data_IF_478848349021
#
_entry.id   IF_478848349021
#
_cell.length_a   1.000
_cell.length_b   1.000
_cell.length_c   1.000
_cell.angle_alpha   90.00
_cell.angle_beta   90.00
_cell.angle_gamma   90.00
#
_symmetry.space_group_name_H-M   'P 1'
#
loop_
_entity.id
_entity.type
_entity.pdbx_description
1 polymer ?
#
# COMPACT_ATOMS: atom_id res chain seq x y z
N UNK A 1 15.02 24.18 -5.52
CA UNK A 1 14.25 22.58 -4.80
C UNK A 1 13.79 21.63 -5.80
N UNK A 2 14.06 20.49 -5.60
CA UNK A 2 13.38 19.24 -6.52
C UNK A 2 12.35 19.44 -6.54
N UNK A 3 11.55 18.52 -7.34
CA UNK A 3 10.19 18.31 -7.99
C UNK A 3 9.81 17.87 -6.48
N UNK A 4 10.55 16.50 -6.49
CA UNK A 4 9.40 15.66 -5.33
C UNK A 4 9.34 16.37 -4.21
N UNK A 5 10.55 17.54 -3.74
CA UNK A 5 10.04 17.94 -2.42
C UNK A 5 8.92 19.60 -2.84
N UNK A 6 8.74 19.89 -3.90
CA UNK A 6 7.61 20.99 -3.69
C UNK A 6 6.29 19.80 -3.53
N UNK A 7 6.58 18.65 -4.36
CA UNK A 7 5.29 17.78 -4.02
C UNK A 7 4.82 17.52 -2.75
N UNK A 8 5.89 17.23 -1.83
CA UNK A 8 6.39 16.83 -0.14
C UNK A 8 5.52 18.05 0.33
N UNK A 9 5.63 19.46 0.16
CA UNK A 9 5.10 20.40 0.50
C UNK A 9 3.86 20.55 0.05
N UNK A 10 2.86 20.32 -0.67
CA UNK A 10 1.95 20.45 -1.32
C UNK A 10 1.26 19.81 -0.40
N UNK A 11 1.82 18.27 -0.53
CA UNK A 11 0.99 17.08 0.54
C UNK A 11 0.41 17.06 1.82
N UNK A 12 1.60 18.17 2.27
CA UNK A 12 1.43 18.36 3.72
C UNK A 12 0.40 19.36 4.15
N UNK A 13 0.38 20.05 2.87
CA UNK A 13 -0.60 21.76 3.27
C UNK A 13 -1.84 20.69 3.16
N UNK A 14 -2.22 20.00 1.45
CA UNK A 14 -3.30 19.54 1.33
C UNK A 14 -3.74 18.11 1.46
N UNK A 15 -3.82 17.04 2.83
CA UNK A 15 -3.61 15.62 2.44
C UNK A 15 -4.54 14.94 1.56
N UNK A 16 -4.60 13.76 1.26
CA UNK A 16 -4.92 12.89 0.58
C UNK A 16 -5.21 11.57 0.61
N UNK A 17 -6.48 11.25 -0.27
CA UNK A 17 -6.90 9.63 0.51
C UNK A 17 -5.85 8.94 -0.61
N UNK A 18 -4.95 7.84 -0.07
CA UNK A 18 -3.98 7.02 -0.64
C UNK A 18 -4.68 5.31 -0.83
N UNK A 19 -4.98 4.69 -2.04
CA UNK A 19 -4.86 3.10 -2.03
C UNK A 19 -3.15 2.29 -2.31
N UNK A 20 -3.07 1.73 -1.17
CA UNK A 20 -1.49 1.05 -1.59
C UNK A 20 -1.75 -0.66 -1.46
N UNK A 21 -1.98 -1.29 -2.65
CA UNK A 21 -2.09 -2.41 -2.64
C UNK A 21 -0.35 -2.76 -2.60
N UNK A 22 -0.34 -4.13 -1.41
CA UNK A 22 0.48 -4.57 -1.39
C UNK A 22 1.16 -4.20 -0.43
N UNK A 23 0.66 -4.10 0.49
CA UNK A 23 0.66 -3.01 1.45
C UNK A 23 1.95 -3.62 2.58
N UNK A 24 1.70 -4.88 2.77
CA UNK A 24 2.76 -5.62 3.66
C UNK A 24 3.56 -6.17 2.90
N UNK A 25 4.06 -5.76 1.59
CA UNK A 25 5.06 -6.64 0.82
C UNK A 25 5.83 -5.51 1.48
N UNK A 26 7.45 -5.36 0.73
CA UNK A 26 8.64 -4.68 0.76
C UNK A 26 8.41 -3.13 0.15
N UNK A 27 8.17 -3.21 -0.78
CA UNK A 27 7.75 -1.70 -1.52
C UNK A 27 6.78 -0.84 -0.95
N UNK A 28 5.36 -1.48 -0.64
CA UNK A 28 4.32 -1.01 -0.19
C UNK A 28 4.20 -0.86 1.33
N UNK A 29 4.88 -1.19 2.19
CA UNK A 29 5.09 -0.56 3.45
C UNK A 29 6.24 0.64 3.80
N UNK A 30 7.05 0.31 2.86
CA UNK A 30 7.90 1.87 2.52
C UNK A 30 7.01 2.95 2.17
N UNK A 31 6.15 2.81 1.12
CA UNK A 31 5.40 3.83 0.79
C UNK A 31 4.63 4.18 1.95
N UNK A 32 4.38 3.15 2.51
CA UNK A 32 2.70 3.56 3.72
C UNK A 32 3.73 4.15 4.51
N UNK A 33 4.74 4.21 5.18
CA UNK A 33 5.66 5.05 6.19
C UNK A 33 5.56 6.17 5.39
N UNK A 34 6.00 6.38 4.32
CA UNK A 34 6.50 7.95 4.04
C UNK A 34 4.50 8.40 3.52
N UNK A 35 4.34 7.78 3.00
CA UNK A 35 2.82 8.92 2.76
C UNK A 35 1.92 8.98 4.19
N UNK A 36 2.30 8.61 5.61
CA UNK A 36 1.71 8.34 7.13
C UNK A 36 2.94 9.58 7.31
N UNK A 37 4.19 9.58 7.03
CA UNK A 37 5.16 10.57 7.51
C UNK A 37 4.76 12.09 6.84
N UNK A 38 4.45 12.12 5.70
CA UNK A 38 3.37 13.44 4.72
C UNK A 38 1.87 13.61 5.34
N UNK A 39 1.23 12.87 6.49
CA UNK A 39 -0.24 13.45 7.06
C UNK A 39 -1.04 12.60 6.21
N UNK A 40 -1.12 11.54 4.93
CA UNK A 40 -1.50 11.52 4.28
C UNK A 40 -2.79 10.52 5.38
N UNK A 41 -3.73 10.14 4.27
CA UNK A 41 -4.80 9.01 4.64
C UNK A 41 -4.41 7.71 3.98
N UNK A 42 -4.55 6.26 4.35
CA UNK A 42 -3.63 5.69 3.32
C UNK A 42 -5.28 4.61 3.92
N UNK A 43 -5.38 4.20 2.81
CA UNK A 43 -5.93 2.38 2.69
C UNK A 43 -5.46 1.46 2.23
N UNK A 44 -4.90 0.60 3.23
CA UNK A 44 -3.99 -0.71 2.70
C UNK A 44 -4.51 -1.91 2.43
N UNK A 45 -4.05 -2.42 0.94
CA UNK A 45 -5.09 -4.40 0.80
C UNK A 45 -3.58 -4.82 0.92
N UNK A 46 -3.66 -5.96 1.29
CA UNK A 46 -2.97 -6.90 1.43
C UNK A 46 -3.80 -8.45 1.37
N UNK A 47 -2.63 -9.48 0.71
CA UNK A 47 -3.68 -11.22 0.89
C UNK A 47 -2.73 -11.30 2.30
N UNK A 48 -1.23 -11.44 2.57
CA UNK A 48 -0.25 -12.09 2.86
C UNK A 48 0.23 -12.99 2.47
N UNK A 49 -0.45 -12.89 0.81
CA UNK A 49 0.17 -14.27 0.10
C UNK A 49 2.16 -14.26 0.54
N UNK A 50 2.57 -12.93 0.28
CA UNK A 50 4.17 -12.92 0.33
C UNK A 50 4.54 -11.44 1.30
N UNK A 51 3.11 -10.51 1.67
CA UNK A 51 3.29 -9.39 2.37
C UNK A 51 3.75 -10.35 4.25
N UNK A 52 3.96 -9.05 5.23
CA UNK A 52 4.34 -9.67 5.84
C UNK A 52 3.95 -8.59 7.47
N UNK A 53 3.58 -9.28 7.95
CA UNK A 53 2.44 -8.63 9.64
C UNK A 53 3.80 -7.71 10.27
N UNK A 54 4.91 -8.12 10.64
CA UNK A 54 5.87 -7.54 10.51
C UNK A 54 6.48 -5.88 9.91
N UNK A 55 6.19 -6.04 8.81
CA UNK A 55 6.26 -5.16 7.90
C UNK A 55 5.52 -3.99 8.46
N UNK A 56 4.36 -4.30 8.85
CA UNK A 56 3.21 -3.11 9.30
C UNK A 56 3.35 -2.58 10.43
N UNK A 57 3.46 -3.88 11.39
CA UNK A 57 4.22 -3.21 12.90
C UNK A 57 5.21 -2.53 13.20
N UNK A 58 6.17 -2.45 12.08
CA UNK A 58 7.67 -2.08 11.80
C UNK A 58 6.99 -0.77 11.57
N UNK A 59 6.31 -0.24 10.68
CA UNK A 59 5.91 0.90 10.12
C UNK A 59 4.91 1.73 10.91
N UNK A 60 4.32 1.22 12.19
CA UNK A 60 3.13 1.78 13.02
C UNK A 60 4.28 2.00 14.25
N UNK A 61 5.12 0.84 14.69
CA UNK A 61 6.46 1.61 15.46
C UNK A 61 6.87 2.81 15.43
N UNK A 62 7.48 2.99 13.81
CA UNK A 62 8.30 4.40 13.49
C UNK A 62 7.14 5.54 13.31
N UNK A 63 6.56 5.50 12.83
CA UNK A 63 5.47 6.52 13.27
C UNK A 63 4.48 6.79 13.88
N UNK A 64 4.42 5.84 14.78
CA UNK A 64 3.85 6.58 16.18
C UNK A 64 2.13 6.65 16.08
N UNK A 65 1.67 6.23 16.91
CA UNK A 65 0.00 6.33 16.95
C UNK A 65 -0.49 7.05 16.55
N UNK A 66 -0.55 8.33 16.35
CA UNK A 66 -0.91 9.38 15.78
C UNK A 66 -1.30 9.55 14.49
N UNK A 67 -0.20 9.06 13.41
CA UNK A 67 0.07 9.29 12.12
C UNK A 67 -0.42 7.58 11.64
N UNK A 68 -0.74 6.14 12.72
CA UNK A 68 -0.86 5.35 12.34
C UNK A 68 -2.36 5.34 12.34
N UNK A 69 -3.24 6.24 13.37
CA UNK A 69 -4.62 6.25 13.07
C UNK A 69 -5.31 6.77 11.48
N UNK A 70 -4.68 7.33 10.75
CA UNK A 70 -4.75 7.57 9.12
C UNK A 70 -4.45 6.20 8.53
N UNK A 71 -4.18 5.30 8.68
CA UNK A 71 -3.66 3.81 8.36
C UNK A 71 -5.40 3.48 8.38
N UNK A 72 -5.48 2.64 7.36
CA UNK A 72 -6.94 1.61 7.42
C UNK A 72 -6.15 0.68 7.24
N UNK A 73 -6.49 -0.66 7.26
CA UNK A 73 -6.26 -1.78 6.59
C UNK A 73 -6.96 -3.21 6.14
N UNK A 74 -7.00 -3.36 5.01
CA UNK A 74 -8.12 -4.16 4.23
C UNK A 74 -7.18 -5.28 4.00
N UNK A 75 -7.25 -6.54 5.15
CA UNK A 75 -6.80 -8.05 4.71
C UNK A 75 -7.48 -8.37 3.79
N UNK A 76 -7.16 -8.14 2.13
CA UNK A 76 -8.61 -9.03 1.17
C UNK A 76 -7.39 -8.93 -0.10
N UNK A 77 -8.35 -9.66 -1.31
CA UNK A 77 -7.36 -10.09 -2.47
C UNK A 77 -7.83 -9.06 -3.53
N UNK A 78 -6.38 -8.93 -4.22
CA UNK A 78 -7.02 -8.28 -5.47
C UNK A 78 -7.77 -8.94 -6.58
N UNK A 79 -8.00 -10.40 -6.36
CA UNK A 79 -8.54 -10.96 -7.70
C UNK A 79 -10.23 -10.70 -7.54
N UNK A 80 -10.31 -10.21 -6.71
CA UNK A 80 -11.54 -9.83 -5.79
C UNK A 80 -12.42 -8.62 -6.02
N UNK A 81 -13.08 -8.77 -7.23
CA UNK A 81 -13.24 -7.35 -7.81
C UNK A 81 -14.28 -6.23 -6.16
N UNK A 82 -15.21 -6.98 -5.75
CA UNK A 82 -15.43 -6.45 -4.44
C UNK A 82 -14.70 -5.82 -3.64
N UNK A 83 -13.66 -6.66 -3.45
CA UNK A 83 -12.73 -5.96 -2.40
C UNK A 83 -11.43 -4.85 -3.41
N UNK A 84 -11.46 -5.03 -4.40
CA UNK A 84 -10.83 -3.84 -5.20
C UNK A 84 -12.25 -2.35 -5.26
N UNK A 85 -13.31 -2.62 -5.49
CA UNK A 85 -14.63 -1.95 -5.55
C UNK A 85 -14.38 -0.85 -4.22
N UNK A 86 -14.07 -1.43 -3.00
CA UNK A 86 -14.11 -1.24 -1.57
C UNK A 86 -13.03 -0.41 -0.86
N UNK A 87 -11.93 -0.97 -1.41
CA UNK A 87 -10.88 -0.41 -1.27
C UNK A 87 -10.60 0.73 -2.05
N UNK A 88 -11.07 0.98 -3.39
CA UNK A 88 -11.00 2.30 -4.07
C UNK A 88 -12.35 3.11 -3.77
N UNK A 89 -13.04 3.19 -2.47
CA UNK A 89 -14.13 3.94 -2.42
C UNK A 89 -13.51 5.07 -1.91
N UNK A 90 -13.68 6.21 -2.71
CA UNK A 90 -13.12 7.95 -2.25
C UNK A 90 -11.76 8.05 -2.22
N UNK A 91 -10.92 7.12 -2.69
CA UNK A 91 -9.40 7.38 -3.23
C UNK A 91 -9.10 8.64 -4.05
N UNK A 92 -8.19 9.31 -4.04
CA UNK A 92 -7.89 10.18 -4.74
C UNK A 92 -6.51 9.82 -5.69
N UNK A 93 -5.74 8.51 -4.73
CA UNK A 93 -4.53 8.26 -5.82
C UNK A 93 -4.54 6.93 -5.46
N UNK A 94 -3.67 5.88 -6.50
CA UNK A 94 -3.71 4.44 -6.25
C UNK A 94 -2.11 4.58 -6.44
N UNK A 95 -1.71 3.22 -5.67
CA UNK A 95 -0.42 3.15 -5.73
C UNK A 95 -0.68 1.39 -5.57
N UNK A 96 -0.76 0.81 -7.15
CA UNK A 96 -0.33 -0.55 -6.67
C UNK A 96 0.54 -1.35 -7.06
N UNK A 97 0.56 -2.04 -5.97
CA UNK A 97 2.41 -2.97 -5.58
C UNK A 97 2.11 -4.51 -5.37
N UNK A 98 -0.03 -4.77 -5.25
CA UNK A 98 0.07 -6.30 -5.24
C UNK A 98 0.39 -7.00 -6.38
N UNK A 99 1.44 -7.79 -6.20
CA UNK A 99 2.09 -8.77 -7.56
C UNK A 99 2.62 -9.69 -6.69
N UNK A 100 2.58 -11.22 -7.60
CA UNK A 100 3.20 -12.12 -7.20
C UNK A 100 4.96 -12.08 -8.32
N UNK A 101 6.33 -11.55 -7.52
CA UNK A 101 6.87 -11.30 -8.19
C UNK A 101 7.64 -12.28 -7.93
N UNK A 102 8.81 -12.90 -8.96
CA UNK A 102 9.79 -13.71 -9.26
C UNK A 102 10.06 -14.51 -10.39
N UNK A 103 10.90 -14.46 -11.00
CA UNK A 103 11.22 -14.90 -12.53
C UNK A 103 10.87 -16.49 -12.36
N UNK A 104 11.61 -17.16 -11.44
CA UNK A 104 11.59 -18.49 -11.57
C UNK A 104 10.07 -18.87 -11.12
N UNK A 105 9.21 -18.48 -9.88
CA UNK A 105 8.21 -18.47 -9.34
C UNK A 105 7.23 -18.43 -10.58
N UNK A 106 6.75 -17.78 -11.87
CA UNK A 106 6.40 -17.52 -12.85
C UNK A 106 6.47 -18.83 -13.92
N UNK A 107 7.36 -19.30 -13.97
CA UNK A 107 8.12 -20.37 -14.51
C UNK A 107 7.10 -21.70 -14.32
N UNK A 108 7.05 -21.48 -12.64
CA UNK A 108 6.58 -22.94 -11.94
C UNK A 108 5.10 -22.91 -11.53
N UNK A 109 4.57 -21.85 -11.63
CA UNK A 109 3.16 -21.53 -11.15
C UNK A 109 2.83 -20.35 -12.03
N UNK A 110 2.53 -20.57 -13.27
CA UNK A 110 1.99 -19.14 -14.37
C UNK A 110 0.47 -19.20 -14.32
N UNK A 111 -0.56 -19.68 -13.98
CA UNK A 111 -1.72 -19.32 -13.86
C UNK A 111 -1.84 -18.47 -12.37
N UNK A 112 -1.38 -19.06 -10.87
CA UNK A 112 -1.38 -18.10 -10.42
C UNK A 112 -0.36 -16.83 -9.81
N UNK A 113 0.63 -16.90 -11.42
CA UNK A 113 0.95 -15.76 -10.98
C UNK A 113 0.24 -14.71 -12.10
N UNK A 114 -0.38 -15.07 -13.04
CA UNK A 114 -1.15 -14.26 -14.18
C UNK A 114 -2.41 -14.08 -13.56
N UNK A 115 -2.82 -14.42 -12.72
CA UNK A 115 -4.15 -13.98 -11.47
C UNK A 115 -3.76 -12.91 -9.86
N UNK A 116 -2.44 -12.67 -10.44
CA UNK A 116 -1.92 -12.02 -9.61
C UNK A 116 -1.43 -10.52 -9.65
N UNK A 117 -1.79 -10.27 -10.79
CA UNK A 117 -1.17 -8.75 -11.41
C UNK A 117 -2.53 -7.52 -11.82
#
# INVERSE_FOLDING_TARGET
MSKINEVKVQLKASPKRWLVTGVAGFIGSNLLEELLNLEQTVVGLDNFSTGKHENLEGVRKFVGPDKWKRFNFLEADIRNLGDCLKACEGVDYILHQAALGSVPRSIDDPIRTNQSN
#
